data_IF_582979984060
#
_entry.id   IF_582979984060
#
_cell.length_a   1.000
_cell.length_b   1.000
_cell.length_c   1.000
_cell.angle_alpha   90.00
_cell.angle_beta   90.00
_cell.angle_gamma   90.00
#
_symmetry.space_group_name_H-M   'P 1'
#
loop_
_entity.id
_entity.type
_entity.pdbx_description
1 polymer ?
#
# COMPACT_ATOMS: atom_id res chain seq x y z
N UNK A 1 1.90 -21.52 -5.17
CA UNK A 1 2.89 -20.47 -5.46
C UNK A 1 1.95 -18.86 -5.12
N UNK A 2 3.14 -18.37 -4.47
CA UNK A 2 2.81 -16.63 -4.14
C UNK A 2 2.61 -15.35 -5.48
N UNK A 3 1.89 -15.13 -5.75
CA UNK A 3 1.95 -13.93 -7.09
C UNK A 3 1.68 -12.75 -6.55
N UNK A 4 2.81 -11.76 -6.65
CA UNK A 4 2.55 -10.10 -6.46
C UNK A 4 3.09 -9.96 -7.74
N UNK A 5 2.80 -8.57 -7.84
CA UNK A 5 3.06 -7.96 -9.26
C UNK A 5 3.79 -6.12 -8.77
N UNK A 6 4.59 -6.19 -9.46
CA UNK A 6 5.43 -4.52 -8.88
C UNK A 6 5.62 -3.97 -10.49
N UNK A 7 5.01 -2.50 -10.28
CA UNK A 7 4.60 -1.80 -9.22
C UNK A 7 3.74 -1.87 -8.53
N UNK A 8 2.49 -2.06 -9.25
CA UNK A 8 1.10 -2.35 -8.83
C UNK A 8 0.37 -2.96 -10.07
N UNK A 9 -0.72 -4.08 -9.47
CA UNK A 9 -1.30 -4.44 -10.87
C UNK A 9 -2.68 -3.82 -11.67
N UNK A 10 -2.63 -2.17 -10.32
CA UNK A 10 -2.98 -1.34 -11.55
C UNK A 10 -2.59 -0.94 -12.64
N UNK A 11 -1.18 -1.05 -13.18
CA UNK A 11 -0.75 -0.81 -14.12
C UNK A 11 -0.33 -1.56 -15.25
N UNK A 12 -0.58 -0.47 -16.89
CA UNK A 12 -0.92 -1.05 -18.08
C UNK A 12 -0.02 -1.93 -18.20
N UNK A 13 -0.18 -3.70 -18.46
CA UNK A 13 0.05 -4.65 -18.99
C UNK A 13 0.15 -5.98 -17.84
N UNK A 14 -0.26 -5.27 -16.80
CA UNK A 14 -0.11 -6.58 -15.29
C UNK A 14 -0.42 -7.54 -15.48
N UNK A 15 -1.96 -7.47 -15.86
CA UNK A 15 -2.86 -8.65 -16.40
C UNK A 15 -1.99 -9.70 -17.63
N UNK A 16 -1.70 -8.94 -18.62
CA UNK A 16 -1.04 -10.26 -19.14
C UNK A 16 0.09 -10.90 -18.93
N UNK A 17 0.87 -9.92 -17.95
CA UNK A 17 2.35 -10.53 -17.22
C UNK A 17 1.67 -11.63 -16.24
N UNK A 18 0.85 -11.48 -15.76
CA UNK A 18 0.22 -11.79 -14.54
C UNK A 18 -0.32 -13.47 -15.02
N UNK A 19 -1.32 -13.21 -16.48
CA UNK A 19 -1.77 -14.55 -17.15
C UNK A 19 -0.53 -15.01 -17.63
N UNK A 20 0.43 -14.52 -18.44
CA UNK A 20 2.06 -15.22 -19.14
C UNK A 20 2.40 -15.86 -17.63
N UNK A 21 2.53 -15.75 -16.59
CA UNK A 21 3.33 -16.13 -15.39
C UNK A 21 2.67 -17.21 -14.95
N UNK A 22 1.02 -17.30 -14.99
CA UNK A 22 -0.31 -18.50 -14.36
C UNK A 22 0.18 -20.04 -15.09
N UNK A 23 -0.09 -18.80 -16.40
CA UNK A 23 0.44 -19.84 -17.39
C UNK A 23 1.72 -20.95 -17.59
N UNK A 24 2.66 -20.03 -17.42
CA UNK A 24 4.02 -20.52 -17.32
C UNK A 24 4.09 -21.45 -16.03
N UNK A 25 3.28 -21.21 -14.43
CA UNK A 25 3.52 -22.05 -13.87
C UNK A 25 3.16 -23.36 -13.68
N UNK A 26 1.23 -23.34 -13.97
CA UNK A 26 0.92 -24.49 -14.39
C UNK A 26 1.63 -25.56 -15.20
N UNK A 27 1.61 -25.09 -16.04
CA UNK A 27 2.77 -25.98 -17.27
C UNK A 27 3.87 -26.88 -16.40
N UNK A 28 4.88 -25.73 -15.76
CA UNK A 28 5.68 -26.56 -14.92
C UNK A 28 4.79 -26.98 -13.39
N UNK A 29 4.17 -27.67 -13.33
CA UNK A 29 3.15 -28.67 -12.32
C UNK A 29 3.23 -27.89 -11.13
N UNK A 30 2.58 -26.62 -10.95
CA UNK A 30 2.13 -25.43 -10.36
C UNK A 30 0.91 -25.72 -10.16
N UNK A 31 0.12 -26.20 -8.77
CA UNK A 31 -1.61 -26.91 -8.74
C UNK A 31 -1.93 -25.33 -8.17
N UNK A 32 -1.82 -24.56 -7.18
CA UNK A 32 -2.63 -23.83 -6.27
C UNK A 32 -1.74 -22.26 -6.36
N UNK A 33 -2.56 -21.11 -7.05
CA UNK A 33 -1.61 -19.96 -7.08
C UNK A 33 -2.63 -19.04 -6.19
N UNK A 34 -1.77 -18.64 -5.43
CA UNK A 34 -2.14 -17.45 -4.56
C UNK A 34 -2.09 -15.87 -4.80
N UNK A 35 -2.74 -15.22 -4.79
CA UNK A 35 -2.86 -13.78 -5.53
C UNK A 35 -2.82 -12.32 -4.65
N UNK A 36 -2.15 -11.60 -4.38
CA UNK A 36 -2.15 -10.57 -3.81
C UNK A 36 -2.58 -9.30 -4.89
N UNK A 37 -4.01 -8.87 -4.43
CA UNK A 37 -4.80 -7.97 -5.33
C UNK A 37 -5.21 -6.91 -4.78
N UNK A 38 -5.60 -5.61 -5.70
CA UNK A 38 -6.12 -4.61 -5.20
C UNK A 38 -7.56 -4.04 -5.03
N UNK A 39 -7.60 -3.69 -4.35
CA UNK A 39 -9.50 -2.84 -4.31
C UNK A 39 -10.09 -2.39 -5.26
N UNK A 40 -10.88 -2.43 -5.74
CA UNK A 40 -11.53 -1.66 -6.61
C UNK A 40 -10.62 -0.97 -8.14
N UNK A 41 -9.47 -1.32 -7.94
CA UNK A 41 -8.54 -1.11 -9.50
C UNK A 41 -9.35 -2.14 -10.46
N UNK A 42 -9.08 -1.58 -11.81
CA UNK A 42 -9.68 -1.80 -12.80
C UNK A 42 -8.50 -3.59 -13.45
N UNK A 43 -7.58 -2.91 -12.99
CA UNK A 43 -6.12 -3.58 -13.37
C UNK A 43 -6.14 -4.89 -12.73
N UNK A 44 -5.86 -4.69 -11.13
CA UNK A 44 -6.49 -5.79 -10.45
C UNK A 44 -7.23 -6.24 -10.82
N UNK A 45 -8.59 -6.60 -10.67
CA UNK A 45 -9.50 -7.12 -11.27
C UNK A 45 -9.38 -7.85 -12.32
N UNK A 46 -8.76 -7.20 -13.51
CA UNK A 46 -8.03 -8.31 -14.82
C UNK A 46 -6.93 -9.15 -14.58
N UNK A 47 -6.26 -9.10 -13.53
CA UNK A 47 -4.74 -9.82 -12.75
C UNK A 47 -5.57 -10.97 -11.93
N UNK A 48 -6.66 -10.48 -11.00
CA UNK A 48 -7.65 -11.51 -10.47
C UNK A 48 -8.18 -12.70 -11.14
N UNK A 49 -8.87 -12.08 -12.37
CA UNK A 49 -9.52 -12.74 -13.85
C UNK A 49 -8.41 -14.14 -14.78
N UNK A 50 -7.49 -13.56 -14.99
CA UNK A 50 -6.11 -14.34 -15.30
C UNK A 50 -5.75 -14.86 -14.64
N UNK A 51 -5.78 -15.21 -13.02
CA UNK A 51 -5.44 -16.14 -11.77
C UNK A 51 -6.25 -17.29 -12.20
N UNK A 52 -7.87 -17.22 -12.15
CA UNK A 52 -9.26 -17.67 -11.79
C UNK A 52 -9.38 -18.59 -13.54
N UNK A 53 -8.94 -18.03 -14.13
CA UNK A 53 -8.49 -18.68 -15.94
C UNK A 53 -7.31 -19.39 -15.69
N UNK A 54 -6.57 -19.67 -14.86
CA UNK A 54 -5.06 -20.37 -15.02
C UNK A 54 -5.28 -21.68 -15.60
N UNK A 55 -6.64 -21.99 -14.99
CA UNK A 55 -6.58 -23.99 -14.54
C UNK A 55 -5.96 -24.44 -13.38
N UNK A 56 -5.30 -23.67 -12.58
CA UNK A 56 -4.97 -24.17 -10.89
C UNK A 56 -5.96 -23.60 -10.48
N UNK A 57 -5.81 -24.22 -9.09
CA UNK A 57 -6.33 -23.88 -7.88
C UNK A 57 -6.17 -22.69 -7.30
N UNK A 58 -6.83 -21.60 -7.23
CA UNK A 58 -6.81 -20.10 -6.61
C UNK A 58 -6.60 -19.36 -5.54
N UNK A 59 -6.46 -18.99 -4.92
CA UNK A 59 -6.85 -17.89 -3.90
C UNK A 59 -6.23 -16.32 -4.18
N UNK A 60 -7.64 -15.80 -3.87
CA UNK A 60 -7.24 -14.18 -4.41
C UNK A 60 -7.20 -13.61 -2.53
N UNK A 61 -6.12 -12.61 -2.41
CA UNK A 61 -5.83 -12.03 -1.10
C UNK A 61 -5.76 -10.36 -1.57
N UNK A 62 -7.12 -9.64 -1.82
CA UNK A 62 -7.39 -8.10 -1.86
C UNK A 62 -7.12 -7.57 -0.95
N UNK A 63 -6.23 -6.55 -1.10
CA UNK A 63 -5.82 -5.79 0.42
C UNK A 63 -6.08 -4.18 0.22
N UNK A 64 -6.86 -3.75 0.91
CA UNK A 64 -6.48 -2.00 1.33
C UNK A 64 -5.01 -1.38 1.03
N UNK A 65 -4.62 -0.67 1.32
CA UNK A 65 -3.71 0.66 1.72
C UNK A 65 -2.77 0.04 2.83
N UNK A 66 -1.37 -0.40 2.57
CA UNK A 66 0.00 -1.09 3.35
C UNK A 66 -0.07 0.24 4.81
N UNK A 67 0.31 -0.54 5.83
CA UNK A 67 0.48 0.58 6.74
C UNK A 67 2.40 0.59 6.42
N UNK A 68 2.87 -0.42 6.24
CA UNK A 68 4.22 -0.12 5.70
C UNK A 68 4.57 0.79 4.78
N UNK A 69 3.46 1.11 3.68
CA UNK A 69 3.99 2.03 3.02
C UNK A 69 4.31 3.86 3.90
N UNK A 70 4.74 3.44 4.94
CA UNK A 70 4.88 4.80 5.70
C UNK A 70 6.49 4.25 6.68
N UNK A 71 6.61 2.69 6.54
CA UNK A 71 8.10 2.33 7.12
C UNK A 71 9.09 2.23 6.40
N UNK A 72 8.71 1.74 4.72
CA UNK A 72 9.56 0.76 4.14
C UNK A 72 9.28 1.24 2.47
N UNK A 73 7.95 2.07 1.92
CA UNK A 73 7.82 1.88 0.85
C UNK A 73 7.93 4.08 0.58
N UNK A 74 7.12 4.29 -0.26
CA UNK A 74 6.66 5.92 -0.82
C UNK A 74 6.60 6.85 0.13
N UNK A 75 6.25 6.36 1.40
CA UNK A 75 5.96 7.69 2.66
C UNK A 75 7.18 7.69 3.30
N UNK A 76 8.03 6.74 3.17
CA UNK A 76 9.19 6.93 4.71
C UNK A 76 10.11 7.98 4.74
N UNK A 77 10.28 8.87 3.72
CA UNK A 77 11.17 10.27 3.41
C UNK A 77 10.33 11.00 3.61
N UNK A 78 9.11 11.03 3.86
CA UNK A 78 7.98 12.29 3.67
C UNK A 78 8.05 11.89 5.62
N UNK A 79 7.91 11.34 6.02
CA UNK A 79 7.75 11.10 7.56
C UNK A 79 9.29 11.01 8.64
N UNK A 80 9.60 10.83 7.31
CA UNK A 80 11.29 11.11 8.14
C UNK A 80 12.03 12.73 7.99
N UNK A 81 11.16 13.09 7.09
CA UNK A 81 11.35 15.12 6.96
C UNK A 81 10.26 15.20 7.69
N UNK A 82 9.25 14.83 8.44
CA UNK A 82 8.51 15.50 9.49
C UNK A 82 7.24 15.89 8.93
N UNK A 83 6.98 15.55 7.57
CA UNK A 83 6.02 15.97 6.43
C UNK A 83 5.22 15.31 5.33
N UNK A 84 4.22 15.12 5.18
CA UNK A 84 3.47 13.97 4.60
C UNK A 84 2.65 14.89 4.00
N UNK A 85 2.48 15.13 2.65
CA UNK A 85 1.69 15.93 1.68
C UNK A 85 1.11 14.54 0.97
N UNK A 86 -0.08 14.62 0.80
CA UNK A 86 -0.68 13.99 -0.21
C UNK A 86 -2.01 14.42 -0.77
N UNK A 87 -2.49 14.55 -2.16
CA UNK A 87 -3.86 14.37 -2.74
C UNK A 87 -4.54 13.91 -2.12
N UNK A 88 -5.35 13.45 -0.65
CA UNK A 88 -6.30 12.32 0.03
C UNK A 88 -6.72 13.23 0.71
N UNK A 89 -7.13 14.36 1.32
CA UNK A 89 -8.23 15.31 1.67
C UNK A 89 -8.79 14.54 3.19
N UNK A 90 -9.60 13.97 3.38
CA UNK A 90 -9.88 13.50 4.40
C UNK A 90 -10.92 12.15 3.75
N UNK A 91 -10.19 11.54 2.69
CA UNK A 91 -10.58 10.27 2.04
C UNK A 91 -10.06 9.19 3.40
N UNK A 92 -10.90 8.43 3.33
CA UNK A 92 -10.38 6.73 4.55
C UNK A 92 -10.52 5.82 4.38
N UNK A 93 -9.19 5.41 4.77
CA UNK A 93 -8.71 3.96 4.43
C UNK A 93 -8.54 3.00 5.58
N UNK A 94 -9.17 1.84 5.50
CA UNK A 94 -8.81 0.96 6.28
C UNK A 94 -7.52 0.36 6.49
N UNK A 95 -5.92 1.03 6.46
CA UNK A 95 -4.85 0.77 6.74
C UNK A 95 -4.69 -0.95 7.18
N UNK A 96 -4.16 -1.96 5.72
CA UNK A 96 -4.21 -3.16 6.77
C UNK A 96 -2.26 -3.22 6.98
N UNK A 97 -2.18 -4.49 7.83
CA UNK A 97 -0.57 -4.66 8.07
C UNK A 97 -0.26 -5.52 7.41
N UNK A 98 1.24 -5.36 6.90
CA UNK A 98 1.55 -6.62 5.70
C UNK A 98 2.01 -8.04 6.31
N UNK A 99 2.16 -7.82 7.66
CA UNK A 99 2.10 -9.30 8.45
C UNK A 99 0.80 -9.51 8.50
N UNK A 100 -0.30 -9.32 8.35
CA UNK A 100 -1.60 -9.74 8.60
C UNK A 100 -2.10 -10.27 7.19
N UNK A 101 -1.54 -9.45 5.91
CA UNK A 101 -1.13 -10.57 4.60
C UNK A 101 -1.17 -11.12 4.55
N UNK A 102 0.28 -11.65 4.75
CA UNK A 102 1.45 -12.66 4.48
C UNK A 102 0.98 -13.80 5.85
N UNK A 103 0.11 -13.58 6.83
CA UNK A 103 -0.80 -14.61 7.60
C UNK A 103 -1.29 -14.91 6.77
N UNK A 104 -2.29 -14.29 6.08
CA UNK A 104 -3.55 -14.76 5.19
C UNK A 104 -2.76 -15.46 3.56
N UNK A 105 -1.79 -15.16 3.03
CA UNK A 105 -1.48 -15.82 1.94
C UNK A 105 -0.77 -17.50 2.70
N UNK A 106 0.04 -17.44 3.81
CA UNK A 106 0.97 -18.52 4.24
C UNK A 106 -0.34 -19.62 4.83
N UNK A 107 -1.63 -19.14 5.44
CA UNK A 107 -2.71 -20.02 5.33
C UNK A 107 -3.72 -20.83 4.12
N UNK A 108 -3.55 -19.80 3.29
CA UNK A 108 -3.62 -19.80 1.81
C UNK A 108 -2.98 -21.15 1.32
N UNK A 109 -1.35 -20.82 1.26
CA UNK A 109 -0.88 -21.96 1.00
C UNK A 109 -0.40 -23.21 1.66
N UNK A 110 -0.75 -23.09 2.42
CA UNK A 110 -0.20 -24.29 3.32
C UNK A 110 -1.76 -25.20 4.36
N UNK A 111 -2.74 -24.46 4.02
CA UNK A 111 -4.01 -24.71 4.77
C UNK A 111 -5.20 -25.33 3.72
N UNK A 112 -6.15 -26.52 4.52
CA UNK A 112 -7.55 -26.72 3.68
C UNK A 112 -8.58 -25.64 3.79
N UNK A 113 -9.13 -25.39 2.53
CA UNK A 113 -10.19 -24.57 2.14
C UNK A 113 -10.19 -23.12 2.02
N UNK A 114 -9.05 -22.94 1.67
CA UNK A 114 -8.78 -21.77 1.10
C UNK A 114 -8.87 -21.82 -0.71
N UNK A 115 -9.44 -22.58 -1.47
CA UNK A 115 -8.95 -22.93 -2.35
C UNK A 115 -10.74 -22.29 -3.20
N UNK A 116 -10.60 -21.76 -4.20
CA UNK A 116 -12.09 -20.71 -5.02
C UNK A 116 -12.17 -19.78 -3.83
N UNK A 117 -11.43 -18.97 -3.13
CA UNK A 117 -11.31 -17.76 -2.04
C UNK A 117 -10.84 -16.96 -2.34
N UNK A 118 -12.05 -15.54 -2.43
CA UNK A 118 -11.56 -14.30 -2.31
C UNK A 118 -11.43 -13.84 -0.54
N UNK A 119 -10.66 -13.68 -0.06
CA UNK A 119 -10.11 -12.24 0.74
C UNK A 119 -10.15 -11.33 0.77
N UNK A 120 -11.14 -10.41 0.94
CA UNK A 120 -10.82 -8.61 0.41
C UNK A 120 -10.18 -8.44 2.55
N UNK A 121 -9.00 -7.85 2.58
CA UNK A 121 -8.63 -7.63 3.81
C UNK A 121 -8.12 -6.23 4.08
N UNK A 122 -8.36 -5.93 4.96
CA UNK A 122 -8.27 -4.36 5.16
C UNK A 122 -7.97 -4.46 7.17
N UNK A 123 -7.48 -2.98 7.41
CA UNK A 123 -7.64 -3.07 9.04
C UNK A 123 -8.89 -3.13 9.88
N UNK A 124 -9.10 -2.94 11.30
CA UNK A 124 -9.74 -2.79 11.80
C UNK A 124 -10.84 -1.77 11.71
N UNK A 125 -10.27 -0.72 11.31
CA UNK A 125 -11.24 0.57 11.48
C UNK A 125 -10.56 1.65 10.41
N UNK A 126 -11.02 2.52 9.60
CA UNK A 126 -11.07 3.50 8.60
C UNK A 126 -10.53 4.31 9.45
N UNK A 127 -9.43 5.06 8.82
CA UNK A 127 -8.55 6.46 9.44
C UNK A 127 -8.26 7.12 8.01
N UNK A 128 -8.54 8.32 8.22
CA UNK A 128 -7.88 9.43 7.51
C UNK A 128 -5.91 9.52 7.61
N UNK A 129 -5.81 9.99 6.46
CA UNK A 129 -3.86 10.06 6.50
C UNK A 129 -3.80 11.05 7.25
N UNK A 130 -4.30 12.33 7.83
CA UNK A 130 -4.09 13.00 8.77
C UNK A 130 -4.22 11.97 10.42
N UNK A 131 -4.99 11.60 10.43
CA UNK A 131 -5.35 10.50 11.86
C UNK A 131 -3.91 9.33 12.04
N UNK A 132 -3.60 8.90 10.63
CA UNK A 132 -2.51 8.34 10.26
C UNK A 132 -0.84 8.78 10.88
N UNK A 133 -1.01 9.92 10.35
CA UNK A 133 0.41 10.68 10.71
C UNK A 133 0.27 10.60 12.20
N UNK A 134 -1.08 11.86 12.67
CA UNK A 134 -0.80 11.79 14.33
C UNK A 134 -0.37 10.15 15.03
N UNK A 135 -0.97 9.11 14.40
CA UNK A 135 -0.20 8.03 15.22
C UNK A 135 0.56 7.82 15.34
N UNK A 136 1.50 8.28 13.81
CA UNK A 136 3.07 8.06 14.03
C UNK A 136 3.85 8.49 14.72
N UNK A 137 3.45 9.90 15.01
CA UNK A 137 3.73 11.18 15.25
C UNK A 137 3.61 10.36 17.11
N UNK A 138 2.38 10.93 17.49
CA UNK A 138 2.44 9.89 18.49
C UNK A 138 3.41 8.83 19.34
N UNK A 139 3.15 7.99 18.40
CA UNK A 139 4.11 6.21 18.44
C UNK A 139 5.74 6.67 18.62
N UNK A 140 5.86 7.91 17.84
CA UNK A 140 7.58 8.75 17.49
C UNK A 140 7.76 9.58 18.84
N UNK A 141 6.54 10.11 18.99
CA UNK A 141 7.34 11.00 20.04
C UNK A 141 7.66 12.58 19.40
N UNK A 142 7.39 12.91 18.07
CA UNK A 142 8.46 13.57 17.07
C UNK A 142 7.26 14.45 16.00
N UNK A 143 7.06 15.61 16.47
CA UNK A 143 6.45 16.45 15.43
C UNK A 143 6.73 16.22 13.52
N UNK A 144 5.80 15.52 13.29
CA UNK A 144 4.86 14.89 12.17
C UNK A 144 3.63 15.49 11.24
N UNK A 145 3.75 16.16 10.76
CA UNK A 145 2.39 16.91 10.21
C UNK A 145 1.66 16.23 8.94
N UNK A 146 0.32 16.00 8.64
CA UNK A 146 -0.27 16.00 7.68
C UNK A 146 -0.28 17.49 7.50
N UNK A 147 -0.28 17.26 5.70
CA UNK A 147 -0.66 18.57 4.75
C UNK A 147 -1.42 18.24 3.73
N UNK A 148 -2.69 17.91 3.36
CA UNK A 148 -3.46 18.12 2.17
C UNK A 148 -3.07 19.04 1.70
N UNK A 149 -2.70 18.60 0.00
CA UNK A 149 -2.81 18.94 -1.21
C UNK A 149 -3.59 19.04 -2.24
N UNK A 150 -3.58 19.78 -3.45
CA UNK A 150 -4.38 19.25 -4.37
C UNK A 150 -3.43 18.51 -5.47
N UNK A 151 -4.32 17.92 -6.26
CA UNK A 151 -3.30 16.79 -6.90
C UNK A 151 -2.27 17.78 -8.60
N UNK A 152 -2.83 19.00 -8.69
CA UNK A 152 -1.42 20.01 -8.89
C UNK A 152 -0.55 20.42 -8.46
N UNK A 153 -1.22 20.70 -7.35
CA UNK A 153 -0.05 20.66 -6.44
C UNK A 153 1.17 19.62 -6.23
N UNK A 154 0.97 18.38 -5.86
CA UNK A 154 1.41 17.43 -5.29
C UNK A 154 2.41 16.81 -6.58
N UNK A 155 1.88 16.98 -7.64
CA UNK A 155 2.54 16.85 -9.09
C UNK A 155 3.77 17.60 -9.21
N UNK A 156 3.24 18.72 -9.35
CA UNK A 156 4.28 19.99 -9.33
C UNK A 156 5.73 19.66 -7.92
N UNK A 157 5.18 19.61 -6.69
CA UNK A 157 5.84 18.77 -5.74
C UNK A 157 7.09 17.98 -6.00
N UNK A 158 6.11 16.87 -6.67
CA UNK A 158 7.55 15.85 -7.28
C UNK A 158 8.33 15.96 -8.34
N UNK A 159 7.73 17.09 -9.21
CA UNK A 159 8.40 17.36 -10.25
C UNK A 159 9.62 18.33 -9.76
N UNK A 160 9.36 19.02 -8.84
CA UNK A 160 10.63 19.91 -7.92
C UNK A 160 11.91 18.70 -7.09
N UNK A 161 10.74 17.93 -7.07
CA UNK A 161 11.75 16.73 -6.29
C UNK A 161 12.69 16.13 -7.25
N UNK A 162 12.70 16.14 -8.17
CA UNK A 162 13.53 15.75 -9.42
C UNK A 162 13.08 14.25 -9.64
N UNK A 163 11.44 13.92 -9.62
CA UNK A 163 11.01 12.72 -10.57
C UNK A 163 10.30 13.24 -11.79
N UNK A 164 10.54 12.65 -12.41
CA UNK A 164 10.45 12.82 -14.07
C UNK A 164 9.01 13.22 -14.36
N UNK A 165 8.15 14.06 -15.37
CA UNK A 165 7.07 14.35 -14.99
C UNK A 165 6.26 13.21 -15.59
N UNK A 166 6.85 12.42 -17.05
CA UNK A 166 5.44 11.63 -16.96
C UNK A 166 4.88 10.55 -15.63
N UNK A 167 5.91 10.62 -15.60
CA UNK A 167 6.10 9.20 -14.06
C UNK A 167 5.16 10.31 -12.65
N UNK A 168 5.40 11.11 -12.74
CA UNK A 168 4.90 12.14 -11.73
C UNK A 168 3.64 12.15 -11.87
N UNK A 169 3.20 12.32 -13.50
CA UNK A 169 1.28 12.28 -13.39
C UNK A 169 1.24 10.91 -13.51
N UNK A 170 2.02 10.04 -14.05
CA UNK A 170 0.98 8.58 -13.70
C UNK A 170 0.93 8.20 -12.16
N UNK A 171 1.81 8.62 -11.23
CA UNK A 171 1.63 8.53 -9.59
C UNK A 171 0.17 9.52 -9.78
N UNK A 172 0.44 10.35 -9.29
CA UNK A 172 -0.88 11.07 -9.64
C UNK A 172 -2.16 11.07 -9.96
N UNK A 173 -1.99 10.83 -10.96
CA UNK A 173 -3.49 9.99 -11.74
C UNK A 173 -3.92 8.91 -10.69
N UNK A 174 -2.70 8.10 -10.50
CA UNK A 174 -3.15 6.90 -9.21
C UNK A 174 -3.30 6.89 -8.22
N UNK A 175 -2.70 8.21 -7.16
CA UNK A 175 -3.52 8.07 -5.95
C UNK A 175 -4.85 9.19 -6.31
N UNK A 176 -4.85 9.91 -7.34
CA UNK A 176 -6.35 10.23 -7.49
C UNK A 176 -7.69 9.22 -7.70
N UNK A 177 -7.52 7.73 -8.49
CA UNK A 177 -8.16 6.94 -8.70
C UNK A 177 -8.47 6.14 -7.28
N UNK A 178 -6.79 5.77 -6.82
CA UNK A 178 -7.43 5.14 -5.35
C UNK A 178 -8.05 5.41 -4.13
N UNK A 179 -7.36 7.01 -4.03
CA UNK A 179 -8.07 7.56 -2.64
C UNK A 179 -9.59 8.95 -3.18
N UNK A 180 -10.11 7.96 -4.17
CA UNK A 180 -11.39 8.97 -4.33
C UNK A 180 -12.19 8.19 -3.92
N UNK A 181 -12.36 7.96 -2.56
CA UNK A 181 -12.97 7.18 -1.60
C UNK A 181 -14.24 5.82 -1.87
N UNK A 182 -13.98 5.38 -2.61
CA UNK A 182 -14.83 4.00 -3.31
C UNK A 182 -14.30 3.16 -2.31
N UNK A 183 -13.34 2.94 -1.77
CA UNK A 183 -12.37 1.90 -0.43
C UNK A 183 -12.30 2.04 0.53
N UNK A 184 -13.42 3.07 1.11
CA UNK A 184 -13.55 3.65 2.61
C UNK A 184 -14.86 2.47 3.27
N UNK A 185 -14.38 1.52 3.26
CA UNK A 185 -15.19 0.48 3.97
C UNK A 185 -14.00 -0.28 4.61
N UNK A 186 -14.81 -1.32 5.81
CA UNK A 186 -13.59 -2.49 6.34
C UNK A 186 -14.33 -4.00 5.49
N UNK A 187 -13.63 -4.80 5.51
CA UNK A 187 -13.85 -6.28 5.28
C UNK A 187 -12.87 -7.53 6.40
N UNK A 188 -13.68 -8.27 6.16
CA UNK A 188 -13.56 -9.54 7.13
C UNK A 188 -12.56 -10.25 6.52
N UNK A 189 -11.83 -10.18 5.64
CA UNK A 189 -11.06 -11.48 4.81
C UNK A 189 -9.99 -12.21 6.02
N UNK A 190 -9.28 -11.07 7.05
CA UNK A 190 -8.29 -12.02 7.47
C UNK A 190 -8.93 -12.56 8.80
N UNK A 191 -10.16 -12.07 9.53
CA UNK A 191 -11.04 -12.81 10.14
C UNK A 191 -11.18 -14.55 9.64
N UNK A 192 -12.01 -14.39 8.39
CA UNK A 192 -12.22 -15.54 7.51
C UNK A 192 -11.20 -16.66 7.52
N UNK A 193 -10.07 -15.90 6.76
CA UNK A 193 -9.06 -16.69 7.24
C UNK A 193 -8.14 -17.51 8.21
N UNK A 194 -7.95 -16.69 8.77
CA UNK A 194 -7.21 -16.82 10.09
C UNK A 194 -7.75 -17.05 11.54
N UNK A 195 -9.27 -16.30 11.14
CA UNK A 195 -10.28 -16.52 12.71
C UNK A 195 -9.57 -15.56 13.70
N UNK A 196 -8.70 -14.39 13.58
CA UNK A 196 -8.44 -13.75 14.65
C UNK A 196 -8.39 -12.02 13.72
N UNK A 197 -8.88 -11.27 14.09
CA UNK A 197 -9.09 -9.74 14.15
C UNK A 197 -7.99 -9.43 13.42
N UNK A 198 -7.47 -8.18 12.32
CA UNK A 198 -6.30 -7.35 12.28
C UNK A 198 -6.06 -6.84 12.87
N UNK A 199 -4.72 -6.73 12.97
CA UNK A 199 -3.58 -5.75 14.08
C UNK A 199 -4.36 -4.13 13.46
N UNK A 200 -4.40 -3.63 14.86
CA UNK A 200 -4.64 -2.11 14.76
C UNK A 200 -3.61 -1.07 14.48
N UNK A 201 -3.75 -0.25 13.77
CA UNK A 201 -2.54 0.83 13.27
C UNK A 201 -1.73 1.52 13.88
N UNK A 202 -2.82 1.86 15.74
CA UNK A 202 -1.58 2.21 16.25
C UNK A 202 -1.03 1.18 17.29
N UNK A 203 -0.95 -0.60 16.91
CA UNK A 203 -0.13 -1.37 17.34
C UNK A 203 1.25 -1.56 16.78
N UNK A 204 1.02 -1.36 14.87
CA UNK A 204 1.50 -0.99 14.41
C UNK A 204 2.75 -0.06 14.30
N UNK A 205 2.27 0.98 14.56
CA UNK A 205 3.01 2.04 14.84
C UNK A 205 3.81 1.75 15.81
N UNK A 206 3.48 1.64 16.82
CA UNK A 206 4.25 1.78 18.18
C UNK A 206 5.13 0.52 17.79
N UNK A 207 5.27 -0.68 17.44
CA UNK A 207 6.60 -1.41 17.46
C UNK A 207 6.97 -1.05 16.09
N UNK A 208 6.70 -0.77 15.29
CA UNK A 208 7.69 0.32 14.36
C UNK A 208 8.07 1.66 14.32
N UNK A 209 7.73 2.11 15.82
CA UNK A 209 8.72 3.67 16.33
C UNK A 209 9.59 2.61 17.12
N UNK A 210 9.05 1.25 17.48
CA UNK A 210 9.93 1.17 18.55
C UNK A 210 11.06 0.44 17.71
N UNK A 211 11.44 -0.24 16.51
CA UNK A 211 12.53 -0.32 15.92
C UNK A 211 13.45 0.64 15.64
N UNK A 212 12.92 1.83 15.54
CA UNK A 212 13.62 3.35 14.90
C UNK A 212 13.17 3.41 13.61
N UNK A 213 12.91 2.95 12.87
CA UNK A 213 13.05 3.25 11.69
C UNK A 213 12.45 4.94 11.20
N UNK A 214 11.33 5.72 12.01
CA UNK A 214 11.33 6.77 12.15
C UNK A 214 12.29 7.42 13.18
N UNK A 215 13.09 7.28 13.43
CA UNK A 215 14.02 7.93 14.31
C UNK A 215 14.12 8.75 13.55
N UNK A 216 14.73 10.31 14.03
CA UNK A 216 15.28 11.18 13.12
C UNK A 216 16.43 11.23 12.30
N UNK A 217 16.43 11.54 11.37
CA UNK A 217 18.20 11.60 10.30
C UNK A 217 18.79 12.48 11.19
N UNK A 218 19.64 11.73 11.44
CA UNK A 218 21.34 12.44 12.15
C UNK A 218 21.65 13.67 11.25
N UNK A 219 20.95 14.83 12.09
CA UNK A 219 21.28 16.44 11.06
C UNK A 219 22.38 16.28 10.18
N UNK A 220 21.87 16.07 9.05
CA UNK A 220 22.36 16.27 7.45
C UNK A 220 22.29 17.91 7.59
N UNK A 221 23.39 19.03 8.07
CA UNK A 221 23.66 20.15 8.03
C UNK A 221 22.77 20.79 6.93
N UNK A 222 22.18 21.43 6.90
CA UNK A 222 21.38 22.03 5.79
C UNK A 222 21.93 22.83 4.89
N UNK A 223 22.47 22.16 3.90
CA UNK A 223 22.93 22.97 2.89
C UNK A 223 22.05 23.18 1.86
N UNK A 224 20.67 24.26 2.24
CA UNK A 224 20.78 25.49 1.23
C UNK A 224 20.18 26.43 2.10
N UNK A 225 21.20 26.92 2.42
CA UNK A 225 20.81 28.42 2.77
C UNK A 225 20.88 29.81 1.65
N UNK A 226 19.90 29.88 0.88
CA UNK A 226 19.26 30.91 0.13
C UNK A 226 19.67 32.37 0.63
N UNK A 227 21.03 32.85 0.17
CA UNK A 227 21.68 33.89 0.59
C UNK A 227 20.30 34.74 -0.24
N UNK A 228 19.52 35.66 0.66
CA UNK A 228 19.43 36.88 -0.34
C UNK A 228 20.48 38.02 -0.26
N UNK A 229 20.62 38.09 -2.18
CA UNK A 229 21.27 39.50 -2.48
C UNK A 229 20.39 40.43 -2.25
N UNK A 230 20.78 41.43 -1.32
CA UNK A 230 20.72 42.87 -1.61
C UNK A 230 21.41 43.63 -2.16
N UNK A 231 21.45 44.45 -3.44
CA UNK A 231 22.78 44.86 -4.15
C UNK A 231 21.83 45.30 -5.86
#
# INVERSE_FOLDING_TARGET
AYVTYYPDLAFPGAAEKVRSFARTAVESGVHHLVLLSGRNEAGALLGEQAVQESGAEWTLVRSSMFAQNFSEAFLIDAVLAGEVALPAGDVKEPFIDVDDIADVVVAALTGPGHTGKLYEVTGPRLLTFAEVVAEISQATGREIRYVPVSPEEYLSGMIAGGVPADFAKELTDLFSEVLDGRSSYLSDGVKRALGREPKDFTDYARETAASGVWGAAPDRVSAVSVSRSDG
#
